data_IF_537594338032
#
_entry.id   IF_537594338032
#
_cell.length_a   1.000
_cell.length_b   1.000
_cell.length_c   1.000
_cell.angle_alpha   90.00
_cell.angle_beta   90.00
_cell.angle_gamma   90.00
#
_symmetry.space_group_name_H-M   'P 1'
#
loop_
_entity.id
_entity.type
_entity.pdbx_description
1 polymer ?
#
# COMPACT_ATOMS: atom_id res chain seq x y z
N UNK A 1 20.56 0.62 -13.49
CA UNK A 1 21.53 1.12 -12.61
C UNK A 1 21.45 1.64 -11.43
N UNK A 2 21.23 3.62 -11.53
CA UNK A 2 21.48 3.90 -10.50
C UNK A 2 20.00 4.14 -9.51
N UNK A 3 19.17 4.23 -10.17
CA UNK A 3 18.04 4.19 -8.89
C UNK A 3 17.97 2.80 -7.83
N UNK A 4 18.67 1.80 -8.46
CA UNK A 4 18.93 0.66 -7.65
C UNK A 4 19.56 0.59 -6.52
N UNK A 5 20.27 1.89 -6.71
CA UNK A 5 21.25 2.00 -5.21
C UNK A 5 20.45 2.80 -4.29
N UNK A 6 19.08 3.52 -4.38
CA UNK A 6 18.75 4.07 -3.64
C UNK A 6 18.28 3.32 -2.37
N UNK A 7 17.76 1.99 -2.69
CA UNK A 7 17.56 0.87 -1.35
C UNK A 7 18.71 0.88 -0.87
N UNK A 8 19.70 0.62 -1.57
CA UNK A 8 21.18 0.02 -0.64
C UNK A 8 21.95 1.66 -0.40
N UNK A 9 22.01 2.42 -0.37
CA UNK A 9 22.76 3.53 -0.49
C UNK A 9 22.11 5.06 0.61
N UNK A 10 21.26 5.16 0.39
CA UNK A 10 20.00 6.19 1.05
C UNK A 10 19.21 5.98 1.89
N UNK A 11 18.88 4.71 1.90
CA UNK A 11 17.72 4.23 3.17
C UNK A 11 18.28 3.29 4.00
N UNK A 12 17.82 3.27 5.34
CA UNK A 12 18.41 2.64 6.35
C UNK A 12 18.60 1.01 6.47
N UNK A 13 19.44 -0.11 6.56
CA UNK A 13 19.04 -0.99 5.82
C UNK A 13 18.10 -2.08 6.97
N UNK A 14 17.54 -1.51 8.33
CA UNK A 14 16.77 -1.95 8.64
C UNK A 14 15.20 -1.80 8.18
N UNK A 15 15.03 -0.80 7.61
CA UNK A 15 13.71 -0.48 6.80
C UNK A 15 13.31 -1.21 5.58
N UNK A 16 12.25 -1.59 5.74
CA UNK A 16 11.86 -3.06 4.67
C UNK A 16 11.45 -1.62 3.06
N UNK A 17 12.30 -1.94 2.19
CA UNK A 17 11.73 -1.05 0.56
C UNK A 17 12.43 -2.33 -0.24
N UNK A 18 11.11 -2.38 -0.93
CA UNK A 18 11.30 -2.82 -2.27
C UNK A 18 11.41 -1.83 -3.55
N UNK A 19 12.08 -1.86 -4.04
CA UNK A 19 12.38 -1.02 -5.34
C UNK A 19 13.12 -1.72 -6.36
N UNK A 20 11.90 -1.62 -7.28
CA UNK A 20 12.48 -2.39 -8.48
C UNK A 20 12.51 -1.47 -9.81
N UNK A 21 13.16 -2.31 -10.91
CA UNK A 21 13.33 -1.57 -12.08
C UNK A 21 12.38 -2.85 -12.93
N UNK A 22 10.51 -2.93 -12.85
CA UNK A 22 10.56 -3.82 -14.08
C UNK A 22 10.50 -4.18 -15.23
N UNK A 23 10.19 -2.82 -15.65
CA UNK A 23 10.52 -3.00 -17.22
C UNK A 23 11.31 -2.15 -18.00
N UNK A 24 12.62 -2.32 -18.80
CA UNK A 24 13.39 -1.44 -19.60
C UNK A 24 13.26 -1.22 -21.02
N UNK A 25 12.59 -0.66 -21.90
CA UNK A 25 12.65 -1.28 -23.48
C UNK A 25 12.58 0.20 -24.18
N UNK A 26 13.08 -0.35 -25.24
CA UNK A 26 12.96 1.01 -26.83
C UNK A 26 13.54 0.36 -27.97
N UNK A 27 13.31 0.37 -28.93
CA UNK A 27 13.60 0.38 -30.52
C UNK A 27 12.95 -0.72 -31.03
N UNK A 28 12.80 -0.72 -32.44
CA UNK A 28 12.67 -2.55 -32.79
C UNK A 28 13.51 -3.10 -33.44
N UNK A 29 14.69 -2.27 -33.51
CA UNK A 29 15.67 -3.14 -34.30
C UNK A 29 17.31 -3.42 -33.68
N UNK A 30 17.74 -4.45 -34.01
CA UNK A 30 19.17 -4.43 -32.48
C UNK A 30 20.37 -4.08 -33.34
N UNK A 31 20.45 -3.39 -34.24
CA UNK A 31 21.48 -2.68 -34.96
C UNK A 31 21.01 -1.04 -35.33
N UNK A 32 20.13 -0.21 -34.77
CA UNK A 32 19.50 0.64 -34.72
C UNK A 32 19.55 1.44 -33.22
N UNK A 33 19.91 2.56 -32.70
CA UNK A 33 19.85 2.86 -31.09
C UNK A 33 18.42 3.68 -31.47
N UNK A 34 17.75 3.39 -30.25
CA UNK A 34 15.97 4.32 -30.44
C UNK A 34 16.31 5.47 -29.62
N UNK A 35 15.19 6.65 -30.48
CA UNK A 35 15.13 7.17 -29.86
C UNK A 35 14.65 7.60 -28.82
N UNK A 36 13.94 6.90 -28.13
CA UNK A 36 12.90 6.77 -26.91
C UNK A 36 13.34 5.36 -26.06
N UNK A 37 13.01 5.04 -25.01
CA UNK A 37 13.17 3.95 -24.40
C UNK A 37 12.32 4.78 -22.90
N UNK A 38 11.38 3.09 -22.61
CA UNK A 38 10.61 3.30 -21.36
C UNK A 38 11.01 2.65 -20.37
N UNK A 39 11.14 3.16 -19.32
CA UNK A 39 11.39 2.32 -17.98
C UNK A 39 10.62 2.26 -16.80
N UNK A 40 10.19 1.22 -16.28
CA UNK A 40 8.54 1.51 -15.23
C UNK A 40 9.33 0.99 -13.84
N UNK A 41 9.37 1.67 -12.66
CA UNK A 41 9.90 1.45 -11.67
C UNK A 41 8.78 1.27 -10.46
N UNK A 42 8.73 0.40 -9.57
CA UNK A 42 7.67 0.28 -8.55
C UNK A 42 8.50 0.09 -7.32
N UNK A 43 8.00 0.75 -6.56
CA UNK A 43 8.73 1.52 -4.63
C UNK A 43 7.40 0.79 -3.83
N UNK A 44 7.67 0.10 -3.35
CA UNK A 44 6.99 -0.05 -1.77
C UNK A 44 7.50 -0.23 -0.36
N UNK A 45 7.36 0.45 0.40
CA UNK A 45 7.82 0.54 1.71
C UNK A 45 6.99 0.73 2.70
N UNK A 46 6.71 0.10 3.97
CA UNK A 46 5.97 0.73 4.88
C UNK A 46 5.57 2.31 6.02
N UNK A 47 7.49 2.28 5.70
CA UNK A 47 7.60 3.36 6.38
C UNK A 47 7.06 5.09 5.37
N UNK A 48 6.42 5.98 5.87
CA UNK A 48 5.80 7.19 5.31
C UNK A 48 7.34 8.19 5.17
N UNK A 49 8.11 8.26 6.00
CA UNK A 49 9.47 9.35 5.87
C UNK A 49 10.20 8.54 4.45
N UNK A 50 10.13 7.01 4.42
CA UNK A 50 10.86 6.65 3.48
C UNK A 50 10.10 6.65 1.74
N UNK A 51 8.93 6.54 2.06
CA UNK A 51 7.75 6.92 0.98
C UNK A 51 8.18 8.26 0.34
N UNK A 52 8.21 9.39 1.10
CA UNK A 52 8.33 10.87 0.85
C UNK A 52 9.71 10.78 0.21
N UNK A 53 10.69 10.47 0.69
CA UNK A 53 12.36 10.14 0.20
C UNK A 53 12.70 9.35 -1.08
N UNK A 54 11.90 8.55 -1.31
CA UNK A 54 11.52 7.97 -2.94
C UNK A 54 10.71 8.51 -3.31
N UNK A 55 9.77 8.86 -3.55
CA UNK A 55 8.76 10.12 -4.31
C UNK A 55 10.17 11.13 -5.00
N UNK A 56 10.59 11.85 -3.65
CA UNK A 56 11.44 12.99 -3.95
C UNK A 56 12.76 12.38 -4.93
N UNK A 57 13.23 11.84 -4.57
CA UNK A 57 14.89 10.93 -5.11
C UNK A 57 14.67 10.35 -6.18
N UNK A 58 13.68 10.02 -6.28
CA UNK A 58 13.09 9.25 -7.95
C UNK A 58 13.38 9.82 -9.08
N UNK A 59 12.34 11.35 -9.31
CA UNK A 59 12.57 12.35 -10.81
C UNK A 59 13.95 12.72 -10.15
N UNK A 60 14.97 13.18 -9.55
CA UNK A 60 15.93 13.85 -9.42
C UNK A 60 16.64 13.05 -9.81
N UNK A 61 16.95 11.73 -9.12
CA UNK A 61 18.48 11.08 -10.08
C UNK A 61 17.66 10.96 -11.45
N UNK A 62 16.77 10.61 -11.78
CA UNK A 62 16.48 10.56 -13.33
C UNK A 62 16.39 11.40 -13.64
N UNK A 63 16.15 12.79 -13.68
CA UNK A 63 16.23 13.87 -14.10
C UNK A 63 17.92 14.44 -14.33
N UNK A 64 19.30 14.22 -13.53
CA UNK A 64 20.25 14.13 -13.70
C UNK A 64 20.78 12.98 -14.32
N UNK A 65 20.91 12.13 -14.12
CA UNK A 65 21.13 10.67 -15.14
C UNK A 65 20.62 11.12 -16.70
N UNK A 66 19.73 11.52 -16.89
CA UNK A 66 19.02 11.71 -18.11
C UNK A 66 20.09 12.84 -18.74
N UNK A 67 19.92 14.12 -18.16
CA UNK A 67 20.97 15.63 -18.26
C UNK A 67 22.24 14.87 -18.90
N UNK A 68 22.83 13.92 -18.11
CA UNK A 68 24.34 13.28 -18.17
C UNK A 68 24.66 13.34 -19.19
N UNK A 69 23.55 12.32 -20.24
CA UNK A 69 23.67 11.83 -21.42
C UNK A 69 22.84 13.13 -22.56
N UNK A 70 22.41 13.87 -22.06
CA UNK A 70 22.07 15.36 -22.52
C UNK A 70 20.68 14.49 -23.88
N UNK A 71 20.08 13.81 -22.85
CA UNK A 71 18.89 13.41 -22.92
C UNK A 71 17.53 14.48 -22.39
N UNK A 72 16.18 13.88 -22.44
CA UNK A 72 15.32 14.60 -22.07
C UNK A 72 14.34 13.59 -21.41
N UNK A 73 13.41 13.65 -20.39
CA UNK A 73 12.37 13.00 -20.58
C UNK A 73 11.41 13.33 -19.99
N UNK A 74 10.06 12.54 -19.93
CA UNK A 74 9.03 12.39 -19.42
C UNK A 74 8.06 11.64 -18.22
N UNK A 75 7.70 12.19 -16.66
CA UNK A 75 7.56 11.00 -16.16
C UNK A 75 6.27 10.76 -15.73
N UNK A 76 5.67 9.75 -15.57
CA UNK A 76 4.14 9.81 -14.98
C UNK A 76 4.53 8.91 -14.04
N UNK A 77 3.45 9.43 -12.50
CA UNK A 77 4.26 9.26 -10.63
C UNK A 77 2.71 9.10 -11.12
N UNK A 78 2.39 7.74 -10.17
CA UNK A 78 1.56 7.17 -9.90
C UNK A 78 1.50 6.66 -8.17
N UNK A 79 1.37 7.65 -7.74
CA UNK A 79 1.65 7.11 -5.93
C UNK A 79 0.16 7.17 -4.92
N UNK A 80 0.60 5.92 -4.29
CA UNK A 80 -0.72 5.49 -3.96
C UNK A 80 -0.05 5.60 -2.32
N UNK A 81 -1.06 6.16 -1.72
CA UNK A 81 -0.29 6.42 -0.16
C UNK A 81 -0.02 5.02 0.54
N UNK A 82 0.94 4.82 1.72
CA UNK A 82 0.51 3.38 2.30
C UNK A 82 -0.64 3.75 2.90
N UNK A 83 -1.32 2.00 3.13
CA UNK A 83 -2.42 2.23 3.88
C UNK A 83 -1.71 2.04 5.64
N UNK A 84 -2.34 2.97 6.64
CA UNK A 84 -1.72 3.20 7.77
C UNK A 84 -2.71 2.91 8.79
N UNK A 85 -2.75 2.43 9.81
CA UNK A 85 -3.60 2.32 10.63
C UNK A 85 -3.08 3.21 11.44
N UNK A 86 -4.27 3.74 12.52
CA UNK A 86 -3.68 4.80 13.99
C UNK A 86 -3.76 3.93 14.71
N UNK A 87 -2.94 3.52 15.72
CA UNK A 87 -2.61 2.64 16.45
C UNK A 87 -4.10 3.00 17.89
N UNK A 88 -4.52 4.23 18.34
CA UNK A 88 -5.18 4.04 19.46
C UNK A 88 -6.64 3.89 18.87
N UNK A 89 -7.40 4.23 17.85
CA UNK A 89 -8.28 3.87 16.86
C UNK A 89 -8.41 2.33 16.98
N UNK A 90 -6.94 1.40 16.64
CA UNK A 90 -7.35 0.48 16.60
C UNK A 90 -7.78 -0.06 18.17
N UNK A 91 -7.21 0.23 18.94
CA UNK A 91 -7.33 -0.39 20.12
C UNK A 91 -8.74 0.07 20.97
N UNK A 92 -9.05 1.23 20.33
CA UNK A 92 -10.72 1.48 20.45
C UNK A 92 -11.66 0.96 20.14
N UNK A 93 -11.57 -0.04 18.60
CA UNK A 93 -12.28 -0.13 17.92
C UNK A 93 -12.23 -1.77 18.19
N UNK A 94 -11.15 -2.57 18.23
CA UNK A 94 -10.73 -4.11 18.80
C UNK A 94 -12.17 -5.00 19.64
N UNK A 95 -12.46 -3.85 20.60
CA UNK A 95 -13.71 -4.33 21.14
C UNK A 95 -14.87 -5.00 20.67
N UNK A 96 -15.19 -3.82 19.46
CA UNK A 96 -16.50 -4.29 19.24
C UNK A 96 -16.44 -4.98 17.81
N UNK A 97 -15.18 -5.23 16.94
CA UNK A 97 -15.12 -6.17 16.34
C UNK A 97 -15.34 -7.37 17.29
N UNK A 98 -14.71 -7.53 18.19
CA UNK A 98 -14.63 -8.93 18.93
C UNK A 98 -16.15 -9.43 18.98
N UNK A 99 -17.12 -8.38 19.62
CA UNK A 99 -18.58 -8.80 19.58
C UNK A 99 -19.25 -9.31 18.19
N UNK A 100 -19.00 -9.40 17.27
CA UNK A 100 -19.28 -9.80 16.19
C UNK A 100 -18.46 -11.11 15.91
N UNK A 101 -17.00 -11.13 16.11
CA UNK A 101 -16.02 -12.23 15.42
C UNK A 101 -15.81 -13.11 16.41
N UNK A 102 -15.75 -12.99 17.71
CA UNK A 102 -14.85 -13.46 18.89
C UNK A 102 -13.65 -13.24 18.56
N UNK A 103 -13.43 -13.27 19.89
CA UNK A 103 -11.65 -12.53 20.31
C UNK A 103 -10.87 -13.09 19.98
N UNK A 104 -11.00 -14.83 20.01
CA UNK A 104 -9.63 -15.75 19.23
C UNK A 104 -9.88 -15.06 17.32
N UNK A 105 -10.52 -14.56 16.70
CA UNK A 105 -10.59 -14.28 15.24
C UNK A 105 -10.25 -13.02 15.19
N UNK A 106 -9.88 -11.85 16.27
CA UNK A 106 -9.35 -10.87 15.57
C UNK A 106 -8.09 -10.95 15.84
N UNK A 107 -7.62 -10.72 14.97
CA UNK A 107 -6.16 -11.13 15.36
C UNK A 107 -5.12 -9.88 14.33
N UNK A 108 -3.68 -9.38 14.97
CA UNK A 108 -3.20 -8.49 14.21
C UNK A 108 -1.93 -9.51 13.26
N UNK A 109 -2.30 -9.18 12.25
CA UNK A 109 -1.50 -9.27 10.76
C UNK A 109 -0.50 -8.74 10.59
N UNK A 110 0.72 -9.31 10.02
CA UNK A 110 2.07 -9.06 9.67
C UNK A 110 1.63 -7.57 8.28
N UNK A 111 2.27 -6.92 8.47
CA UNK A 111 2.54 -5.62 7.58
C UNK A 111 2.76 -6.42 5.65
N UNK A 112 1.27 -5.88 4.97
CA UNK A 112 1.41 -6.67 3.49
C UNK A 112 1.89 -5.42 2.67
N UNK A 113 2.81 -5.66 1.78
CA UNK A 113 3.22 -4.98 0.93
C UNK A 113 2.34 -4.78 -0.31
N UNK A 114 0.96 -4.72 -0.05
CA UNK A 114 -0.14 -4.11 -0.86
C UNK A 114 -0.42 -2.57 -0.70
N UNK A 115 -1.08 -2.27 -2.47
CA UNK A 115 -1.38 -0.83 -2.87
C UNK A 115 -2.99 -0.73 -2.22
N UNK A 116 -3.58 0.18 -1.64
CA UNK A 116 -5.22 0.44 -1.04
C UNK A 116 -4.98 1.83 -1.50
N UNK A 117 -6.47 2.20 -1.75
CA UNK A 117 -6.58 3.49 -2.04
C UNK A 117 -7.35 3.77 -0.56
N UNK A 118 -7.51 3.23 0.45
CA UNK A 118 -7.37 3.50 1.62
C UNK A 118 -6.31 4.39 2.01
N UNK A 119 -5.59 4.50 1.54
CA UNK A 119 -4.38 4.98 2.11
C UNK A 119 -4.69 6.99 2.59
N UNK A 120 -5.48 7.04 1.12
CA UNK A 120 -5.56 8.28 1.04
C UNK A 120 -6.87 8.85 2.22
N UNK A 121 -7.33 7.98 2.82
CA UNK A 121 -8.35 8.05 3.74
C UNK A 121 -7.71 8.22 5.29
N UNK A 122 -6.41 7.53 5.54
CA UNK A 122 -5.87 7.61 6.39
C UNK A 122 -4.52 8.62 6.43
N UNK A 123 -4.63 9.20 5.18
CA UNK A 123 -3.72 10.61 5.45
C UNK A 123 -4.88 11.85 5.70
N UNK A 124 -6.12 11.88 5.70
CA UNK A 124 -6.81 12.99 6.11
C UNK A 124 -7.86 12.46 7.31
N UNK A 125 -7.78 11.27 7.95
CA UNK A 125 -8.21 11.34 8.97
C UNK A 125 -7.84 10.08 10.11
N UNK A 126 -7.65 9.78 11.33
CA UNK A 126 -6.89 8.65 11.97
C UNK A 126 -8.09 7.72 11.47
N UNK A 127 -7.55 6.45 10.86
CA UNK A 127 -8.15 5.63 9.85
C UNK A 127 -8.41 3.87 10.41
N UNK A 128 -8.58 3.22 10.61
CA UNK A 128 -8.36 1.45 10.39
C UNK A 128 -9.01 0.80 9.21
N UNK A 129 -7.97 -0.18 8.70
CA UNK A 129 -8.13 -0.75 7.85
C UNK A 129 -7.93 -2.25 8.17
N UNK A 130 -9.12 -2.76 8.12
CA UNK A 130 -9.10 -4.47 8.36
C UNK A 130 -9.67 -5.54 7.20
N UNK A 131 -8.77 -6.41 7.22
CA UNK A 131 -9.19 -7.46 6.63
C UNK A 131 -10.08 -8.25 7.07
N UNK A 132 -11.21 -8.99 6.31
CA UNK A 132 -11.86 -10.23 6.64
C UNK A 132 -11.48 -11.81 5.96
N UNK A 133 -11.47 -12.50 6.41
CA UNK A 133 -10.96 -13.89 5.66
C UNK A 133 -12.31 -14.31 4.62
N UNK A 134 -12.20 -14.77 3.34
CA UNK A 134 -13.69 -15.14 3.03
C UNK A 134 -13.26 -16.21 1.50
N UNK A 135 -12.40 -17.11 2.72
CA UNK A 135 -12.45 -18.45 1.80
C UNK A 135 -11.43 -19.40 3.09
N UNK A 136 -10.99 -20.52 2.51
CA UNK A 136 -10.33 -21.46 3.23
C UNK A 136 -9.01 -21.67 2.89
N UNK A 137 -8.20 -23.10 3.58
CA UNK A 137 -6.82 -23.16 3.32
C UNK A 137 -6.52 -23.68 1.77
N UNK A 138 -7.81 -24.15 1.13
CA UNK A 138 -7.51 -24.38 -0.32
C UNK A 138 -7.81 -23.54 -1.30
N UNK A 139 -8.51 -21.96 -0.95
CA UNK A 139 -8.80 -21.19 -1.54
C UNK A 139 -7.66 -20.59 -2.75
N UNK A 140 -8.39 -20.08 -3.37
CA UNK A 140 -7.25 -19.37 -4.96
C UNK A 140 -6.88 -18.13 -3.50
N UNK A 141 -5.64 -17.86 -4.32
CA UNK A 141 -5.26 -16.39 -3.55
C UNK A 141 -5.87 -15.13 -4.15
N UNK A 142 -6.04 -14.32 -3.52
CA UNK A 142 -6.37 -12.75 -4.57
C UNK A 142 -5.68 -12.52 -5.67
N UNK A 143 -6.23 -12.37 -6.53
CA UNK A 143 -5.67 -11.89 -8.04
C UNK A 143 -5.55 -13.13 -9.12
N UNK A 144 -5.67 -14.30 -8.30
CA UNK A 144 -6.15 -15.33 -9.03
C UNK A 144 -7.38 -15.48 -9.57
N UNK A 145 -7.66 -15.98 -11.19
CA UNK A 145 -8.50 -16.53 -11.73
C UNK A 145 -9.50 -16.85 -11.10
N UNK A 146 -9.17 -18.42 -10.66
CA UNK A 146 -9.75 -19.14 -9.76
C UNK A 146 -10.39 -18.65 -8.13
N UNK A 147 -10.15 -17.50 -8.17
CA UNK A 147 -10.08 -16.91 -6.29
C UNK A 147 -12.29 -16.81 -6.25
N UNK A 148 -12.40 -18.15 -4.79
CA UNK A 148 -13.89 -17.87 -4.76
C UNK A 148 -14.16 -17.17 -3.42
N UNK A 149 -14.96 -16.24 -3.52
CA UNK A 149 -15.07 -15.68 -1.84
C UNK A 149 -16.08 -16.56 -1.12
N UNK A 150 -15.81 -16.95 0.21
CA UNK A 150 -17.47 -17.33 0.59
C UNK A 150 -17.92 -16.31 1.08
N UNK A 151 -18.99 -16.43 0.41
CA UNK A 151 -20.73 -15.45 0.59
C UNK A 151 -20.96 -15.34 1.80
N UNK A 152 -20.80 -16.32 2.67
CA UNK A 152 -21.53 -16.82 4.08
C UNK A 152 -20.70 -15.48 5.26
N UNK A 153 -19.46 -15.26 4.41
CA UNK A 153 -18.88 -13.87 5.24
C UNK A 153 -19.42 -12.30 4.94
N UNK A 154 -20.05 -12.31 3.92
CA UNK A 154 -20.74 -10.97 3.44
C UNK A 154 -21.51 -10.10 4.69
N UNK A 155 -22.40 -11.12 5.35
CA UNK A 155 -23.00 -10.12 6.45
C UNK A 155 -22.07 -10.04 7.56
N UNK A 156 -20.88 -10.35 7.85
CA UNK A 156 -20.43 -10.11 8.82
C UNK A 156 -19.04 -8.82 8.13
N UNK A 157 -19.26 -8.67 6.94
CA UNK A 157 -18.30 -7.76 7.04
C UNK A 157 -19.42 -6.24 7.05
N UNK A 158 -20.70 -6.70 6.98
CA UNK A 158 -21.38 -5.18 7.13
C UNK A 158 -21.89 -4.88 8.44
N UNK A 159 -22.08 -6.56 9.32
CA UNK A 159 -22.14 -6.40 10.57
C UNK A 159 -21.05 -5.50 11.31
N UNK A 160 -20.05 -6.16 10.93
CA UNK A 160 -18.81 -5.35 11.64
C UNK A 160 -19.04 -4.03 11.60
N UNK A 161 -18.73 -3.15 10.26
CA UNK A 161 -18.51 -1.91 10.30
C UNK A 161 -20.26 -1.29 10.44
N UNK A 162 -21.11 -1.85 10.46
CA UNK A 162 -22.45 -0.81 11.43
C UNK A 162 -22.68 -0.73 12.91
N UNK A 163 -21.79 -2.19 13.35
CA UNK A 163 -21.59 -2.32 15.36
C UNK A 163 -20.34 -1.21 15.75
N UNK A 164 -19.37 -1.15 14.71
CA UNK A 164 -18.18 -0.09 14.76
C UNK A 164 -18.65 1.41 14.79
N UNK A 165 -19.43 1.30 13.75
CA UNK A 165 -19.39 2.52 13.39
C UNK A 165 -20.58 2.94 14.63
N UNK A 166 -22.13 2.32 14.95
CA UNK A 166 -22.44 2.60 15.93
C UNK A 166 -22.14 3.07 17.22
N UNK A 167 -20.99 2.30 18.19
CA UNK A 167 -20.37 2.00 19.47
C UNK A 167 -19.66 3.10 18.95
N UNK A 168 -18.85 3.35 18.50
CA UNK A 168 -17.69 4.49 18.30
C UNK A 168 -18.49 5.72 18.43
N UNK A 169 -19.74 6.20 17.85
CA UNK A 169 -20.63 7.39 17.65
C UNK A 169 -21.01 7.63 19.34
N UNK A 170 -21.56 6.17 19.80
CA UNK A 170 -22.83 6.40 21.28
C UNK A 170 -21.21 6.48 22.10
N UNK A 171 -20.36 6.14 22.48
CA UNK A 171 -18.86 6.42 22.97
C UNK A 171 -18.50 8.00 22.78
N UNK A 172 -18.51 8.51 21.40
CA UNK A 172 -18.26 9.89 21.30
C UNK A 172 -19.47 11.12 21.75
N UNK A 173 -20.72 10.69 21.45
CA UNK A 173 -21.80 11.65 21.67
C UNK A 173 -21.99 12.27 23.46
N UNK A 174 -21.11 11.50 24.28
CA UNK A 174 -20.80 12.09 25.25
C UNK A 174 -19.96 12.98 25.73
N UNK A 175 -19.27 13.43 24.87
CA UNK A 175 -17.96 13.89 25.06
C UNK A 175 -18.79 15.68 24.74
N UNK A 176 -19.31 15.69 23.93
CA UNK A 176 -19.64 17.74 23.30
C UNK A 176 -20.90 17.81 24.34
N UNK A 177 -21.44 17.40 25.67
CA UNK A 177 -22.14 18.01 26.45
C UNK A 177 -21.49 18.92 27.55
#
# INVERSE_FOLDING_TARGET
TTLNLLSCREIDPRETVALSVDECGGGTAVNIIPDTADIKVAARTFNREVTKHLVTRIPEITEHTVKMWRGDYDMIDFHTPSTYNDENLCEELKPFLCEIMGEENVLKVPCMAGTEDFGYVGEAVPAMFATIGVGNKDAAPMHNPNMVVDEDMLPYGAALHANVAVNWLKNHKSKER
#
